data_IF_002052793504
#
_entry.id   IF_002052793504
#
_cell.length_a   1.000
_cell.length_b   1.000
_cell.length_c   1.000
_cell.angle_alpha   90.00
_cell.angle_beta   90.00
_cell.angle_gamma   90.00
#
_symmetry.space_group_name_H-M   'P 1'
#
loop_
_entity.id
_entity.type
_entity.pdbx_description
1 polymer ?
#
# COMPACT_ATOMS: atom_id res chain seq x y z
N UNK A 1 16.01 3.19 20.74
CA UNK A 1 13.99 2.84 20.50
C UNK A 1 13.58 2.22 21.81
N UNK A 2 12.74 2.88 22.02
CA UNK A 2 12.18 2.82 23.30
C UNK A 2 10.90 2.05 23.20
N UNK A 3 9.97 1.10 24.47
CA UNK A 3 8.89 0.27 23.65
C UNK A 3 7.65 0.85 23.04
N UNK A 4 7.34 1.83 23.63
CA UNK A 4 6.68 2.59 22.51
C UNK A 4 6.22 2.58 21.24
N UNK A 5 7.94 3.50 20.85
CA UNK A 5 8.46 3.47 19.30
C UNK A 5 8.90 2.06 18.77
N UNK A 6 9.11 1.27 19.27
CA UNK A 6 8.82 -0.11 18.23
C UNK A 6 7.59 -0.88 18.02
N UNK A 7 6.89 -0.43 19.08
CA UNK A 7 5.34 -0.98 18.97
C UNK A 7 4.64 -0.28 17.90
N UNK A 8 4.85 1.23 17.94
CA UNK A 8 4.68 2.63 16.52
C UNK A 8 5.35 1.41 15.19
N UNK A 9 6.62 1.07 15.46
CA UNK A 9 6.97 0.25 13.95
C UNK A 9 6.27 -0.43 13.64
N UNK A 10 5.89 -1.32 14.71
CA UNK A 10 5.31 -2.63 14.27
C UNK A 10 4.45 -2.09 13.82
N UNK A 11 3.61 -1.50 14.31
CA UNK A 11 2.11 -1.50 13.51
C UNK A 11 2.15 -0.63 12.09
N UNK A 12 3.05 0.41 11.97
CA UNK A 12 3.52 0.82 10.57
C UNK A 12 3.57 -0.53 9.67
N UNK A 13 4.69 -0.91 10.05
CA UNK A 13 5.26 -2.56 9.09
C UNK A 13 3.90 -3.10 8.57
N UNK A 14 3.22 -3.34 9.59
CA UNK A 14 2.14 -4.60 9.69
C UNK A 14 0.97 -3.19 8.42
N UNK A 15 0.78 -2.36 8.61
CA UNK A 15 0.12 -1.67 7.43
C UNK A 15 0.80 -1.61 6.04
N UNK A 16 1.84 -1.35 5.89
CA UNK A 16 2.42 -1.52 4.93
C UNK A 16 2.63 -2.64 3.81
N UNK A 17 2.81 -4.01 4.73
CA UNK A 17 2.20 -5.45 4.53
C UNK A 17 1.00 -5.65 3.67
N UNK A 18 0.15 -4.78 4.82
CA UNK A 18 -1.74 -4.49 4.12
C UNK A 18 -2.12 -3.97 3.15
N UNK A 19 -1.43 -2.73 3.10
CA UNK A 19 -1.30 -1.61 1.91
C UNK A 19 -0.75 -2.39 0.51
N UNK A 20 0.48 -3.05 0.39
CA UNK A 20 1.09 -3.25 -0.26
C UNK A 20 0.63 -5.19 -1.09
N UNK A 21 -0.30 -5.68 -0.35
CA UNK A 21 -1.40 -6.78 -0.74
C UNK A 21 -2.57 -6.05 -1.38
N UNK A 22 -3.01 -5.32 -0.88
CA UNK A 22 -3.92 -4.45 -1.41
C UNK A 22 -3.77 -3.94 -2.91
N UNK A 23 -2.56 -3.03 -3.13
CA UNK A 23 -2.08 -2.58 -4.12
C UNK A 23 -2.02 -3.97 -5.06
N UNK A 24 -0.97 -5.09 -4.70
CA UNK A 24 -1.24 -6.49 -5.41
C UNK A 24 -2.11 -7.38 -6.40
N UNK A 25 -3.38 -7.29 -5.19
CA UNK A 25 -4.59 -7.16 -5.52
C UNK A 25 -5.44 -6.32 -6.99
N UNK A 26 -5.42 -5.43 -6.75
CA UNK A 26 -5.48 -4.82 -7.48
C UNK A 26 -5.05 -4.28 -9.16
N UNK A 27 -3.73 -4.59 -9.12
CA UNK A 27 -3.06 -4.84 -10.37
C UNK A 27 -3.43 -6.34 -10.60
N UNK A 28 -3.55 -7.35 -10.01
CA UNK A 28 -4.02 -8.91 -10.46
C UNK A 28 -5.31 -8.49 -10.85
N UNK A 29 -6.24 -7.90 -10.54
CA UNK A 29 -7.36 -7.97 -11.00
C UNK A 29 -7.48 -6.80 -12.45
N UNK A 30 -6.32 -6.14 -12.14
CA UNK A 30 -6.42 -5.40 -13.56
C UNK A 30 -5.89 -5.97 -15.13
N UNK A 31 -5.10 -7.15 -14.31
CA UNK A 31 -4.76 -7.81 -15.16
C UNK A 31 -5.63 -9.35 -16.47
N UNK A 32 -6.61 -9.67 -15.06
CA UNK A 32 -7.65 -10.48 -15.57
C UNK A 32 -8.46 -9.48 -16.00
N UNK A 33 -8.81 -8.09 -15.79
CA UNK A 33 -9.78 -7.57 -16.77
C UNK A 33 -8.91 -6.76 -18.11
N UNK A 34 -8.11 -6.97 -18.70
CA UNK A 34 -7.58 -6.93 -19.98
C UNK A 34 -8.29 -7.28 -20.73
N UNK A 35 -8.66 -8.75 -20.31
CA UNK A 35 -9.06 -9.82 -21.66
C UNK A 35 -10.81 -9.88 -21.79
N UNK A 36 -11.32 -9.79 -20.52
CA UNK A 36 -12.62 -9.45 -20.75
C UNK A 36 -13.70 -8.31 -19.67
N UNK A 37 -12.62 -7.56 -19.36
CA UNK A 37 -13.17 -6.36 -18.46
C UNK A 37 -13.59 -4.88 -19.85
N UNK A 38 -14.44 -4.08 -19.06
CA UNK A 38 -14.95 -3.25 -19.28
C UNK A 38 -13.81 -1.93 -19.23
N UNK A 39 -13.77 -0.99 -20.09
CA UNK A 39 -12.56 0.26 -19.73
C UNK A 39 -12.94 0.82 -18.21
N UNK A 40 -14.36 0.92 -18.27
CA UNK A 40 -14.52 1.33 -17.05
C UNK A 40 -13.95 0.56 -15.69
N UNK A 41 -14.14 -0.31 -15.75
CA UNK A 41 -13.37 -1.63 -14.74
C UNK A 41 -11.95 -1.73 -14.50
N UNK A 42 -11.26 -1.60 -15.96
CA UNK A 42 -9.83 -1.02 -15.68
C UNK A 42 -9.37 0.06 -15.37
N UNK A 43 -10.29 1.04 -15.80
CA UNK A 43 -10.18 2.37 -15.33
C UNK A 43 -10.06 2.72 -13.89
N UNK A 44 -10.90 2.00 -13.15
CA UNK A 44 -11.41 1.55 -11.72
C UNK A 44 -10.37 1.08 -11.15
N UNK A 45 -9.62 0.21 -11.20
CA UNK A 45 -8.67 -0.73 -10.91
C UNK A 45 -6.99 0.39 -10.90
N UNK A 46 -7.13 0.72 -12.22
CA UNK A 46 -5.74 1.94 -12.46
C UNK A 46 -6.29 3.47 -11.24
N UNK A 47 -7.00 3.89 -10.67
CA UNK A 47 -7.28 4.47 -9.73
C UNK A 47 -6.85 4.14 -8.39
N UNK A 48 -7.61 2.39 -7.92
CA UNK A 48 -7.33 2.39 -6.87
C UNK A 48 -5.64 1.86 -6.76
N UNK A 49 -5.32 1.57 -8.29
CA UNK A 49 -3.33 1.19 -8.28
C UNK A 49 -2.66 2.65 -7.64
N UNK A 50 -3.08 3.82 -8.08
CA UNK A 50 -2.62 5.00 -7.85
C UNK A 50 -3.24 5.41 -6.32
N UNK A 51 -3.60 5.23 -5.36
CA UNK A 51 -4.33 5.75 -4.32
C UNK A 51 -3.56 4.69 -3.59
N UNK A 52 -3.27 3.09 -3.49
CA UNK A 52 -2.45 2.17 -2.80
C UNK A 52 -1.10 2.57 -2.91
N UNK A 53 -0.98 2.86 -3.88
CA UNK A 53 0.50 3.57 -4.46
C UNK A 53 1.37 4.55 -3.94
N UNK A 54 0.06 5.58 -3.55
CA UNK A 54 0.45 6.78 -2.72
C UNK A 54 0.62 6.56 -1.50
N UNK A 55 -0.36 5.77 -0.64
CA UNK A 55 -0.47 5.59 0.35
C UNK A 55 0.94 4.42 1.02
N UNK A 56 0.92 3.20 0.15
CA UNK A 56 2.69 3.25 0.41
C UNK A 56 3.66 3.84 0.75
N UNK A 57 3.84 4.83 -0.31
CA UNK A 57 4.59 6.07 -0.30
C UNK A 57 4.58 7.28 1.49
N UNK A 58 3.39 7.18 1.49
CA UNK A 58 3.21 7.71 2.86
C UNK A 58 3.64 6.63 4.05
N UNK A 59 3.10 5.61 4.42
CA UNK A 59 3.63 4.95 5.53
C UNK A 59 5.11 4.48 5.49
N UNK A 60 5.60 4.29 4.32
CA UNK A 60 7.21 4.29 4.15
C UNK A 60 7.94 5.48 4.48
N UNK A 61 7.34 6.36 4.12
CA UNK A 61 8.13 7.81 5.11
C UNK A 61 8.15 7.92 6.45
N UNK A 62 6.85 7.29 6.94
CA UNK A 62 6.47 7.51 8.45
C UNK A 62 7.30 6.39 9.27
N UNK A 63 7.63 4.97 8.48
CA UNK A 63 8.57 4.36 8.64
C UNK A 63 10.10 4.65 9.20
N UNK A 64 10.09 5.22 7.86
CA UNK A 64 11.72 5.91 7.82
C UNK A 64 12.01 7.28 8.95
N UNK A 65 11.19 8.01 9.10
CA UNK A 65 11.15 8.65 10.17
C UNK A 65 10.80 8.43 11.56
N UNK A 66 10.52 7.20 11.73
CA UNK A 66 10.19 6.34 12.98
C UNK A 66 11.76 6.26 13.37
N UNK A 67 12.24 5.51 12.35
CA UNK A 67 13.36 4.71 12.72
C UNK A 67 14.55 5.74 12.70
N UNK A 68 14.73 6.94 12.01
CA UNK A 68 15.86 7.89 12.21
C UNK A 68 15.45 8.75 13.62
N UNK A 69 14.18 8.50 13.74
CA UNK A 69 14.21 10.00 15.59
C UNK A 69 14.12 8.78 16.35
N UNK A 70 14.47 7.47 16.32
CA UNK A 70 13.55 6.42 18.09
C UNK A 70 14.81 5.91 17.66
#
# INVERSE_FOLDING_TARGET
>A
MGLLTKKILEYQQKKLVQAENSLKSHISKKEQLKETGSDKEIANQDKMIKIWSSNIEKIKREINKIQIKG
#
